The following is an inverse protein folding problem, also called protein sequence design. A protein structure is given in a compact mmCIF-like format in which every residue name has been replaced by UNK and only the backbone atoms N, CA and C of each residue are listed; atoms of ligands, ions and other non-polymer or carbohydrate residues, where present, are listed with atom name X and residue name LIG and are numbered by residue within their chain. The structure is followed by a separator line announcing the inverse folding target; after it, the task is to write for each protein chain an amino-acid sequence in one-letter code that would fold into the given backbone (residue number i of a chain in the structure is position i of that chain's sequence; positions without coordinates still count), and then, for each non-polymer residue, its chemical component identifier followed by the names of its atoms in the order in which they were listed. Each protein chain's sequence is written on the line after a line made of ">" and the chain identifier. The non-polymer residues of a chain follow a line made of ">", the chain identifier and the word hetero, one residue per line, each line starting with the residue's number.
data_IF_955352457100
#
_entry.id   IF_955352457100
#
_cell.length_a   1.000
_cell.length_b   1.000
_cell.length_c   1.000
_cell.angle_alpha   90.00
_cell.angle_beta   90.00
_cell.angle_gamma   90.00
#
_symmetry.space_group_name_H-M   'P 1'
#
loop_
_entity.id
_entity.type
_entity.pdbx_description
1 polymer ?
#
# COMPACT_ATOMS: atom_id res chain seq x y z
N UNK A 1 23.54 -10.68 31.90
CA UNK A 1 24.00 -9.42 32.55
C UNK A 1 24.03 -8.10 32.72
N UNK A 2 23.30 -7.78 34.06
CA UNK A 2 23.57 -6.09 34.00
C UNK A 2 24.39 -5.66 33.59
N UNK A 3 24.56 -4.96 32.89
CA UNK A 3 25.65 -3.61 32.35
C UNK A 3 25.38 -2.90 33.33
N UNK A 4 26.55 -2.33 33.83
CA UNK A 4 26.66 -1.15 34.75
C UNK A 4 27.48 -0.14 34.27
N UNK A 5 27.43 0.98 33.98
CA UNK A 5 28.56 2.04 33.50
C UNK A 5 29.67 2.60 34.54
N UNK A 6 30.71 1.68 34.39
CA UNK A 6 32.08 2.05 35.01
C UNK A 6 31.96 3.37 35.58
N UNK A 7 31.68 4.43 35.22
CA UNK A 7 31.84 6.06 35.48
C UNK A 7 31.14 6.34 36.49
N UNK A 8 29.45 6.03 36.50
CA UNK A 8 28.76 6.31 37.30
C UNK A 8 27.69 5.49 37.83
N UNK A 9 28.29 4.38 37.74
CA UNK A 9 27.41 2.93 38.26
C UNK A 9 26.04 2.92 37.98
N UNK A 10 25.25 4.05 36.73
CA UNK A 10 23.88 3.74 36.28
C UNK A 10 24.04 2.48 35.39
N UNK A 11 22.75 1.67 35.02
CA UNK A 11 22.33 0.68 34.33
C UNK A 11 21.50 1.26 33.04
N UNK A 12 21.49 1.73 32.82
CA UNK A 12 20.61 2.90 31.94
C UNK A 12 21.49 3.39 30.86
N UNK A 13 20.88 3.05 29.41
CA UNK A 13 22.28 3.17 28.32
C UNK A 13 21.06 3.69 27.04
N UNK A 14 21.26 4.59 26.19
CA UNK A 14 20.86 4.43 24.73
C UNK A 14 22.17 4.69 23.90
N UNK A 15 21.42 4.39 22.78
CA UNK A 15 22.55 4.64 21.05
C UNK A 15 22.57 6.28 20.78
N UNK A 16 23.59 6.67 20.90
CA UNK A 16 23.51 7.70 19.90
C UNK A 16 24.06 7.68 18.64
N UNK A 17 22.86 8.24 17.76
CA UNK A 17 23.19 7.73 16.50
C UNK A 17 24.45 8.80 15.85
N UNK A 18 23.79 10.43 16.25
CA UNK A 18 25.05 10.78 15.58
C UNK A 18 26.86 10.67 16.20
N UNK A 19 26.57 9.92 16.97
CA UNK A 19 28.11 9.73 17.33
C UNK A 19 27.90 7.84 17.38
N UNK A 20 27.68 7.10 16.96
CA UNK A 20 27.35 5.96 16.22
C UNK A 20 27.84 5.01 17.41
N UNK A 21 27.07 4.98 18.80
CA UNK A 21 27.61 4.45 19.46
C UNK A 21 26.60 4.50 21.36
N UNK A 22 26.65 3.07 21.75
CA UNK A 22 25.96 3.54 23.40
C UNK A 22 26.79 4.37 23.92
N UNK A 23 25.97 5.26 24.37
CA UNK A 23 26.35 6.18 25.98
C UNK A 23 25.48 5.95 27.29
N UNK A 24 25.93 6.40 28.24
CA UNK A 24 25.56 6.41 29.51
C UNK A 24 24.30 7.20 29.65
N UNK A 25 22.94 6.86 29.99
CA UNK A 25 21.95 8.12 29.77
C UNK A 25 21.99 9.37 30.78
N UNK A 26 22.93 9.06 32.19
CA UNK A 26 23.38 9.52 33.44
C UNK A 26 24.42 10.56 32.90
N UNK A 27 26.01 10.03 32.50
CA UNK A 27 27.09 10.80 32.18
C UNK A 27 27.47 10.65 31.19
N UNK A 28 26.74 10.18 29.94
CA UNK A 28 27.23 10.20 28.39
C UNK A 28 28.38 9.47 27.99
N UNK A 29 28.86 8.79 28.95
CA UNK A 29 30.07 7.80 29.07
C UNK A 29 29.88 6.69 27.80
N UNK A 30 30.49 6.53 26.80
CA UNK A 30 30.82 5.84 25.99
C UNK A 30 30.82 4.40 26.77
N UNK A 31 29.90 3.32 26.12
CA UNK A 31 29.64 1.83 26.45
C UNK A 31 30.48 1.82 25.04
N UNK A 32 31.88 0.42 25.67
CA UNK A 32 32.65 -0.17 24.53
C UNK A 32 31.73 -1.10 24.76
N UNK A 33 30.78 -2.02 23.29
CA UNK A 33 30.54 -3.07 23.34
C UNK A 33 31.20 -3.57 22.05
N UNK A 34 32.67 -4.23 21.48
CA UNK A 34 32.37 -4.15 19.82
C UNK A 34 31.22 -5.01 18.98
N UNK A 35 30.84 -6.25 19.93
CA UNK A 35 29.72 -6.75 18.88
C UNK A 35 28.47 -5.59 18.07
N UNK A 36 28.20 -4.67 19.38
CA UNK A 36 26.78 -4.35 19.09
C UNK A 36 27.61 -2.80 18.60
N UNK A 37 28.55 -2.56 18.32
CA UNK A 37 28.88 -1.37 17.72
C UNK A 37 28.89 -1.64 16.36
N UNK A 38 30.20 -3.46 16.14
CA UNK A 38 29.51 -3.39 14.60
C UNK A 38 28.29 -4.19 14.15
N UNK A 39 27.61 -4.23 14.71
CA UNK A 39 25.92 -4.87 14.73
C UNK A 39 25.47 -3.05 13.75
N UNK A 40 25.65 -2.17 14.69
CA UNK A 40 25.30 -1.04 13.88
C UNK A 40 25.79 -0.20 12.63
N UNK A 41 26.88 -0.38 12.82
CA UNK A 41 28.21 0.00 11.80
C UNK A 41 27.38 -0.81 10.60
N UNK A 42 27.18 -2.09 10.88
CA UNK A 42 26.43 -3.03 9.26
C UNK A 42 25.25 -2.61 9.28
N UNK A 43 24.32 -2.23 10.27
CA UNK A 43 22.95 -1.63 9.78
C UNK A 43 23.68 -0.41 9.15
N UNK A 44 23.75 0.62 9.68
CA UNK A 44 23.95 1.96 9.40
C UNK A 44 24.27 2.23 7.48
N UNK A 45 25.69 1.27 7.29
CA UNK A 45 26.39 0.84 6.11
C UNK A 45 25.22 0.20 4.94
N UNK A 46 24.67 -0.85 5.61
CA UNK A 46 23.00 -1.61 4.71
C UNK A 46 22.52 -0.52 4.47
N UNK A 47 21.73 0.12 4.94
CA UNK A 47 20.92 1.09 5.06
C UNK A 47 21.21 2.74 4.20
N UNK A 48 22.04 2.90 4.03
CA UNK A 48 22.95 3.42 3.47
C UNK A 48 23.03 3.62 2.06
N UNK A 49 23.23 2.23 1.90
CA UNK A 49 23.81 1.50 0.38
C UNK A 49 22.55 1.54 0.04
N UNK A 50 20.90 0.52 0.64
CA UNK A 50 19.88 0.59 0.82
C UNK A 50 19.08 2.07 -0.46
N UNK A 51 19.37 3.08 0.65
CA UNK A 51 18.90 4.79 0.10
C UNK A 51 19.79 5.11 -1.07
N UNK A 52 21.27 4.95 -1.30
CA UNK A 52 21.57 4.98 -2.74
C UNK A 52 21.03 4.33 -3.54
N UNK A 53 20.44 3.40 -3.34
CA UNK A 53 19.87 2.43 -5.05
C UNK A 53 18.58 2.83 -4.77
N UNK A 54 17.57 3.23 -3.57
CA UNK A 54 16.52 4.18 -3.92
C UNK A 54 16.30 5.20 -4.37
N UNK A 55 17.17 6.09 -4.18
CA UNK A 55 17.44 7.77 -5.42
C UNK A 55 17.74 7.13 -6.25
N UNK A 56 18.70 5.88 -6.99
CA UNK A 56 19.16 5.85 -8.05
C UNK A 56 17.51 5.30 -8.72
N UNK A 57 16.61 4.95 -8.39
CA UNK A 57 15.80 4.59 -9.12
C UNK A 57 16.01 2.96 -8.89
N UNK A 58 16.89 1.94 -8.72
CA UNK A 58 16.92 0.24 -8.89
C UNK A 58 16.07 -0.45 -7.21
N UNK A 59 14.99 -0.28 -7.37
CA UNK A 59 13.73 -0.66 -6.41
C UNK A 59 14.11 -1.88 -5.84
N UNK A 60 14.50 -2.91 -6.78
CA UNK A 60 14.37 -4.70 -6.22
C UNK A 60 15.80 -4.95 -5.30
N UNK A 61 17.07 -3.78 -5.72
CA UNK A 61 18.09 -4.12 -5.13
C UNK A 61 17.99 -3.34 -3.79
N UNK A 62 16.88 -2.26 -3.83
CA UNK A 62 16.55 -1.76 -2.51
C UNK A 62 16.01 -2.45 -1.23
N UNK A 63 15.18 -3.27 -1.86
CA UNK A 63 14.03 -4.23 -0.90
C UNK A 63 15.06 -5.23 -0.59
N UNK A 64 15.78 -5.75 -1.65
CA UNK A 64 16.58 -7.12 -1.54
C UNK A 64 17.70 -6.75 0.26
N UNK A 65 18.46 -5.77 0.10
CA UNK A 65 18.95 -4.85 0.95
C UNK A 65 18.50 -4.54 2.45
N UNK A 66 16.99 -4.26 2.23
CA UNK A 66 16.45 -3.48 3.34
C UNK A 66 15.97 -4.91 4.20
N UNK A 67 15.68 -5.86 3.60
CA UNK A 67 14.72 -7.38 3.62
C UNK A 67 15.36 -8.06 5.20
N UNK A 68 16.02 -8.07 5.00
CA UNK A 68 16.90 -8.72 6.19
C UNK A 68 17.14 -8.15 7.62
N UNK A 69 17.42 -6.72 7.27
CA UNK A 69 17.51 -5.71 7.94
C UNK A 69 16.04 -5.34 8.83
N UNK A 70 14.79 -5.49 8.27
CA UNK A 70 13.22 -5.60 8.88
C UNK A 70 13.01 -6.93 9.58
N UNK A 71 13.92 -7.83 9.24
CA UNK A 71 14.31 -9.00 10.38
C UNK A 71 14.54 -8.77 11.33
N UNK A 72 15.71 -7.93 11.27
CA UNK A 72 16.55 -8.09 12.56
C UNK A 72 16.35 -6.57 13.57
N UNK A 73 15.29 -5.86 13.08
CA UNK A 73 14.92 -4.60 13.83
C UNK A 73 13.10 -4.19 13.42
N UNK A 74 12.49 -5.18 13.84
CA UNK A 74 10.94 -5.33 13.63
C UNK A 74 10.11 -4.13 13.85
N UNK A 75 11.01 -3.09 14.32
CA UNK A 75 10.19 -1.82 15.34
C UNK A 75 10.76 -0.59 14.51
N UNK A 76 11.68 -0.46 13.51
CA UNK A 76 12.48 0.31 13.16
C UNK A 76 11.78 1.16 11.97
N UNK A 77 10.74 2.11 12.00
CA UNK A 77 9.62 2.67 10.85
C UNK A 77 10.61 3.00 9.85
N UNK A 78 11.57 3.43 9.92
CA UNK A 78 12.50 4.04 8.49
C UNK A 78 12.70 2.98 7.61
N UNK A 79 12.99 1.20 8.16
CA UNK A 79 13.14 0.33 7.04
C UNK A 79 12.03 0.06 6.11
N UNK A 80 10.64 0.36 7.17
CA UNK A 80 9.51 -0.13 6.64
C UNK A 80 8.77 0.90 5.11
N UNK A 81 9.35 2.22 5.51
CA UNK A 81 8.48 3.62 4.78
C UNK A 81 10.01 3.31 4.02
N UNK A 82 11.39 3.09 3.30
CA UNK A 82 12.03 2.95 2.49
C UNK A 82 11.51 1.60 1.50
N UNK A 83 11.24 0.98 2.39
CA UNK A 83 10.61 -0.64 1.42
C UNK A 83 9.38 -0.34 0.92
N UNK A 84 8.52 0.43 1.33
CA UNK A 84 7.22 1.26 0.64
C UNK A 84 7.63 2.07 -0.21
N UNK A 85 8.46 2.71 -0.07
CA UNK A 85 9.07 3.47 -1.44
C UNK A 85 9.75 3.02 -2.73
N UNK A 86 9.99 1.97 -2.10
CA UNK A 86 10.79 1.41 -3.31
C UNK A 86 9.69 0.39 -3.84
N UNK A 87 8.90 -0.20 -3.47
CA UNK A 87 7.84 -1.00 -3.85
C UNK A 87 6.88 -0.25 -4.79
N UNK A 88 6.45 1.05 -4.05
CA UNK A 88 5.88 2.21 -5.05
C UNK A 88 6.51 2.94 -6.33
N UNK A 89 7.76 2.46 -6.12
CA UNK A 89 8.80 3.25 -6.74
C UNK A 89 8.72 5.02 -6.51
N UNK A 90 8.68 5.18 -5.42
CA UNK A 90 8.54 6.68 -4.59
C UNK A 90 7.92 6.68 -4.52
N UNK A 91 6.57 6.64 -4.60
CA UNK A 91 4.69 6.90 -4.73
C UNK A 91 4.36 7.11 -5.97
N UNK A 92 5.29 6.87 -6.74
CA UNK A 92 4.90 7.24 -8.66
C UNK A 92 4.38 6.26 -9.30
N UNK A 93 4.26 5.31 -8.94
CA UNK A 93 3.61 3.63 -9.38
C UNK A 93 2.11 3.60 -8.33
N UNK A 94 1.27 3.94 -9.37
CA UNK A 94 -0.12 3.97 -8.90
C UNK A 94 -0.86 2.80 -9.31
N UNK A 95 -0.46 2.13 -10.50
CA UNK A 95 -1.34 0.96 -10.79
C UNK A 95 -0.77 0.02 -10.34
N UNK A 96 0.65 -0.38 -9.59
CA UNK A 96 1.27 -1.38 -9.25
C UNK A 96 1.16 -2.99 -10.26
N UNK A 97 0.90 -2.45 -11.27
CA UNK A 97 0.89 -4.25 -12.00
C UNK A 97 1.98 -5.09 -11.91
N UNK A 98 2.80 -4.68 -10.81
CA UNK A 98 3.90 -6.15 -10.24
C UNK A 98 2.86 -6.72 -8.70
N UNK A 99 2.32 -7.83 -9.09
CA UNK A 99 1.78 -8.27 -7.86
C UNK A 99 2.32 -8.46 -7.00
N UNK A 100 3.82 -9.00 -6.56
CA UNK A 100 5.29 -8.92 -6.05
C UNK A 100 4.92 -7.49 -5.21
N UNK A 101 5.40 -6.41 -5.72
CA UNK A 101 5.60 -5.14 -5.30
C UNK A 101 4.44 -5.02 -4.70
N UNK A 102 3.25 -5.06 -5.04
CA UNK A 102 1.73 -4.85 -4.91
C UNK A 102 1.63 -5.79 -3.10
N UNK A 103 2.08 -6.76 -3.35
CA UNK A 103 2.13 -7.31 -1.88
C UNK A 103 3.06 -7.00 -0.87
N UNK A 104 3.93 -6.60 -1.12
CA UNK A 104 5.45 -5.98 -0.57
C UNK A 104 4.94 -4.76 0.24
N UNK A 105 4.00 -4.15 -0.80
CA UNK A 105 3.80 -2.50 -0.32
C UNK A 105 2.14 -2.68 0.78
N UNK A 106 1.57 -3.93 0.46
CA UNK A 106 0.42 -4.04 1.34
C UNK A 106 0.29 -4.40 2.93
N UNK A 107 1.96 -5.63 2.57
CA UNK A 107 2.36 -5.83 4.07
C UNK A 107 3.29 -4.49 4.69
N UNK A 108 3.83 -3.81 4.07
CA UNK A 108 4.58 -3.14 4.66
C UNK A 108 3.66 -1.93 5.37
N UNK A 109 3.15 -1.13 4.46
CA UNK A 109 1.42 -0.45 5.01
C UNK A 109 0.86 -0.97 6.14
N UNK A 110 0.65 -1.79 6.12
CA UNK A 110 -0.12 -2.37 7.58
C UNK A 110 0.86 -2.21 8.61
N UNK A 111 2.04 -2.84 8.34
CA UNK A 111 3.04 -2.72 9.30
C UNK A 111 3.34 -1.17 10.02
N UNK A 112 3.40 -0.39 8.91
CA UNK A 112 3.72 1.25 9.04
C UNK A 112 2.73 1.92 10.00
N UNK A 113 0.83 1.41 9.72
CA UNK A 113 0.48 1.69 10.72
C UNK A 113 -0.09 1.25 12.23
N UNK A 114 0.36 -0.16 12.10
CA UNK A 114 0.60 -0.67 13.53
C UNK A 114 1.70 0.30 14.24
N UNK A 115 2.56 0.45 13.60
CA UNK A 115 4.03 1.26 14.55
C UNK A 115 3.59 2.27 14.47
N UNK A 116 2.72 3.36 14.06
CA UNK A 116 2.50 4.56 14.06
C UNK A 116 3.16 5.28 13.27
N UNK A 117 4.05 5.05 12.27
CA UNK A 117 4.80 5.25 11.02
C UNK A 117 4.45 6.04 9.70
N UNK A 118 3.37 6.71 10.03
CA UNK A 118 1.82 6.98 8.76
C UNK A 118 2.97 8.15 8.20
N UNK A 119 3.09 8.78 6.51
CA UNK A 119 3.73 10.45 6.72
C UNK A 119 2.73 10.44 6.05
N UNK A 120 2.75 12.08 5.28
CA UNK A 120 1.87 13.18 4.60
C UNK A 120 1.97 12.26 3.47
N UNK A 121 3.34 12.37 3.08
CA UNK A 121 3.61 11.17 1.49
C UNK A 121 2.21 9.99 1.21
N UNK A 122 2.60 8.97 2.28
CA UNK A 122 1.77 7.93 2.19
C UNK A 122 0.74 8.35 1.55
N UNK A 123 -0.07 9.32 2.74
CA UNK A 123 -1.53 10.12 2.77
C UNK A 123 -1.86 10.30 1.58
N UNK A 124 -1.08 11.21 1.21
CA UNK A 124 -1.64 11.59 -0.53
C UNK A 124 -1.57 10.72 -2.00
N UNK A 125 -0.48 9.45 -1.38
CA UNK A 125 -0.71 8.45 -2.75
C UNK A 125 -1.77 7.92 -2.15
N UNK A 126 -2.06 7.28 -1.07
CA UNK A 126 -3.44 6.72 -1.10
C UNK A 126 -4.63 7.05 -1.34
N UNK A 127 -4.48 8.75 -1.21
CA UNK A 127 -5.61 9.53 -2.21
C UNK A 127 -5.48 9.39 -3.94
N UNK A 128 -4.50 9.77 -3.75
CA UNK A 128 -4.20 9.54 -5.48
C UNK A 128 -4.42 8.12 -6.10
N UNK A 129 -4.36 7.50 -5.32
CA UNK A 129 -4.97 6.01 -5.84
C UNK A 129 -6.36 5.94 -5.95
N UNK A 130 -6.78 6.00 -5.04
CA UNK A 130 -8.42 5.79 -4.46
C UNK A 130 -9.26 7.07 -5.85
N UNK A 131 -8.61 8.04 -6.14
CA UNK A 131 -8.82 8.88 -6.87
C UNK A 131 -9.37 8.20 -8.80
N UNK A 132 -8.27 7.54 -8.49
CA UNK A 132 -8.15 6.93 -10.11
C UNK A 132 -8.59 5.98 -9.92
N UNK A 133 -9.11 4.74 -9.59
CA UNK A 133 -9.85 3.58 -8.97
C UNK A 133 -11.02 4.23 -8.89
N UNK A 134 -11.52 5.01 -8.30
CA UNK A 134 -12.78 5.74 -8.51
C UNK A 134 -13.38 6.44 -10.12
N UNK A 135 -12.21 7.05 -10.63
CA UNK A 135 -12.34 7.75 -12.00
C UNK A 135 -12.64 6.19 -13.28
N UNK A 136 -11.67 5.31 -13.22
CA UNK A 136 -11.73 3.93 -13.78
C UNK A 136 -13.07 3.08 -13.86
N UNK A 137 -13.59 2.96 -12.69
CA UNK A 137 -15.05 2.43 -11.96
C UNK A 137 -16.06 3.17 -12.79
N UNK A 138 -15.94 4.44 -12.85
CA UNK A 138 -17.11 5.52 -13.63
C UNK A 138 -16.85 5.49 -14.61
N UNK A 139 -16.06 5.64 -15.05
CA UNK A 139 -15.74 4.91 -16.79
C UNK A 139 -16.46 3.23 -17.17
N UNK A 140 -15.99 2.12 -16.37
CA UNK A 140 -16.88 1.39 -16.41
C UNK A 140 -18.27 1.28 -16.51
N UNK A 141 -18.74 1.96 -15.57
CA UNK A 141 -19.76 2.17 -15.54
C UNK A 141 -20.77 3.02 -16.52
N UNK A 142 -20.22 3.72 -17.02
CA UNK A 142 -21.01 4.69 -18.44
C UNK A 142 -21.18 3.38 -19.25
N UNK A 143 -19.73 3.21 -19.77
CA UNK A 143 -19.82 1.62 -21.04
C UNK A 143 -20.70 0.93 -20.21
N UNK A 144 -20.78 0.41 -19.32
CA UNK A 144 -21.94 -0.88 -19.10
C UNK A 144 -23.24 0.09 -19.49
N UNK A 145 -23.55 0.95 -19.16
CA UNK A 145 -24.96 1.97 -19.49
C UNK A 145 -25.33 1.91 -20.80
N UNK A 146 -23.89 2.55 -21.65
CA UNK A 146 -24.40 3.00 -22.75
C UNK A 146 -24.46 1.66 -23.39
N UNK A 147 -24.10 0.32 -23.59
CA UNK A 147 -24.49 -1.44 -24.10
C UNK A 147 -25.57 -1.45 -23.48
N UNK A 148 -26.38 -1.31 -22.54
CA UNK A 148 -27.55 -1.90 -21.78
C UNK A 148 -28.67 -0.84 -22.69
N UNK A 149 -28.51 0.14 -23.04
CA UNK A 149 -29.04 1.23 -23.81
C UNK A 149 -29.09 1.14 -24.68
N UNK A 150 -28.03 0.68 -25.91
CA UNK A 150 -27.77 -0.14 -27.00
C UNK A 150 -29.13 -0.92 -27.19
N UNK A 151 -28.75 -2.01 -26.19
CA UNK A 151 -29.65 -3.58 -26.38
C UNK A 151 -30.97 -3.12 -26.32
N UNK A 152 -31.27 -2.07 -25.58
CA UNK A 152 -32.65 -1.53 -25.44
C UNK A 152 -33.47 -1.03 -26.76
N UNK A 153 -32.77 -0.43 -27.22
CA UNK A 153 -33.01 0.09 -28.50
C UNK A 153 -32.98 -0.96 -29.35
N UNK A 154 -32.07 -1.59 -29.90
CA UNK A 154 -32.25 -2.89 -30.65
C UNK A 154 -33.65 -3.78 -30.64
N UNK A 155 -33.74 -3.78 -29.40
CA UNK A 155 -35.21 -4.69 -28.95
C UNK A 155 -36.21 -3.78 -29.42
N UNK A 156 -36.35 -2.54 -29.52
CA UNK A 156 -37.26 -1.92 -29.90
C UNK A 156 -37.67 -2.00 -31.31
N UNK A 157 -36.27 -1.64 -32.08
CA UNK A 157 -36.32 -1.72 -33.51
C UNK A 157 -36.83 -2.88 -33.81
N UNK A 158 -36.22 -4.01 -33.45
CA UNK A 158 -36.58 -5.48 -33.50
C UNK A 158 -38.32 -5.06 -33.50
N UNK A 159 -38.91 -4.95 -32.29
CA UNK A 159 -40.35 -4.91 -32.19
C UNK A 159 -41.09 -4.44 -33.76
N UNK A 160 -40.69 -3.36 -33.61
CA UNK A 160 -41.09 -2.56 -34.43
C UNK A 160 -40.95 -3.22 -35.97
N UNK A 161 -40.48 -3.72 -36.44
CA UNK A 161 -40.01 -4.54 -37.67
C UNK A 161 -40.51 -6.24 -37.55
N UNK A 162 -40.16 -6.89 -36.78
CA UNK A 162 -40.89 -8.23 -36.41
C UNK A 162 -42.10 -8.43 -35.95
N UNK A 163 -43.19 -7.57 -35.85
CA UNK A 163 -43.79 -7.18 -34.74
C UNK A 163 -43.97 -8.28 -33.50
N UNK A 164 -45.36 -8.28 -32.77
CA UNK A 164 -45.91 -8.55 -30.98
C UNK A 164 -45.16 -9.63 -30.88
N UNK A 165 -45.08 -10.71 -31.68
CA UNK A 165 -44.48 -11.87 -31.11
C UNK A 165 -42.80 -12.02 -30.28
N UNK A 166 -41.79 -11.58 -31.51
CA UNK A 166 -40.64 -11.58 -31.76
C UNK A 166 -40.27 -10.56 -30.71
N UNK A 167 -41.27 -9.25 -30.48
CA UNK A 167 -40.92 -8.17 -29.14
C UNK A 167 -40.78 -8.89 -27.87
N UNK A 168 -41.78 -9.52 -27.67
CA UNK A 168 -42.02 -10.41 -25.97
C UNK A 168 -40.81 -11.06 -25.76
N UNK A 169 -39.85 -11.77 -26.48
CA UNK A 169 -38.60 -12.77 -26.63
C UNK A 169 -37.78 -11.51 -26.60
N UNK A 170 -37.53 -11.12 -27.47
CA UNK A 170 -36.22 -9.63 -27.15
C UNK A 170 -36.68 -8.87 -25.85
N UNK A 171 -37.16 -8.54 -25.19
CA UNK A 171 -37.86 -7.58 -24.10
C UNK A 171 -36.96 -8.84 -22.91
N UNK A 172 -37.49 -10.20 -22.64
CA UNK A 172 -36.98 -11.26 -21.82
C UNK A 172 -35.56 -11.25 -22.12
N UNK A 173 -35.19 -11.11 -23.03
CA UNK A 173 -33.75 -11.30 -23.49
C UNK A 173 -32.80 -10.46 -22.94
N UNK A 174 -33.43 -8.72 -22.88
CA UNK A 174 -32.44 -7.95 -22.50
C UNK A 174 -33.26 -7.98 -21.19
N UNK A 175 -33.77 -7.88 -20.39
CA UNK A 175 -34.10 -8.00 -18.85
C UNK A 175 -33.54 -9.12 -18.71
N UNK A 176 -33.15 -9.99 -18.73
CA UNK A 176 -32.45 -11.21 -17.91
C UNK A 176 -30.87 -10.71 -18.43
N UNK A 177 -30.53 -10.15 -19.39
CA UNK A 177 -29.28 -9.73 -19.66
C UNK A 177 -28.71 -8.31 -18.55
N UNK A 178 -29.88 -7.56 -18.41
CA UNK A 178 -29.33 -6.84 -17.50
C UNK A 178 -29.92 -6.70 -15.95
N UNK A 179 -30.24 -7.69 -15.77
CA UNK A 179 -30.49 -8.61 -14.70
C UNK A 179 -29.44 -9.23 -14.16
N UNK A 180 -28.41 -9.58 -15.25
CA UNK A 180 -27.20 -10.75 -15.02
C UNK A 180 -25.78 -9.44 -15.25
N UNK A 181 -26.29 -8.65 -15.48
CA UNK A 181 -24.87 -7.10 -15.45
C UNK A 181 -25.18 -6.86 -14.49
N UNK A 182 -26.74 -6.15 -13.87
CA UNK A 182 -26.89 -5.81 -12.84
C UNK A 182 -26.28 -6.41 -11.27
N UNK A 183 -26.55 -7.73 -11.59
CA UNK A 183 -26.68 -8.90 -10.44
C UNK A 183 -24.71 -8.73 -9.89
N UNK A 184 -24.03 -9.09 -11.39
CA UNK A 184 -22.46 -9.07 -11.40
C UNK A 184 -21.87 -7.87 -10.88
N UNK A 185 -22.31 -6.65 -10.92
CA UNK A 185 -22.05 -5.56 -10.61
C UNK A 185 -22.57 -4.78 -9.16
N UNK A 186 -23.24 -5.48 -8.75
CA UNK A 186 -24.01 -5.02 -7.12
C UNK A 186 -23.21 -6.46 -6.19
N UNK A 187 -22.24 -6.64 -6.73
CA UNK A 187 -22.07 -8.50 -5.61
C UNK A 187 -20.53 -8.02 -5.00
N UNK A 188 -19.45 -7.48 -6.14
CA UNK A 188 -18.50 -6.86 -5.34
C UNK A 188 -17.97 -5.80 -5.35
N UNK A 189 -17.72 -4.95 -6.09
CA UNK A 189 -17.09 -3.52 -6.27
C UNK A 189 -17.89 -2.49 -5.16
N UNK A 190 -19.45 -2.63 -5.32
CA UNK A 190 -20.11 -1.41 -4.42
C UNK A 190 -20.06 -1.93 -3.02
N UNK A 191 -19.52 -2.88 -2.24
CA UNK A 191 -20.12 -3.70 -1.28
C UNK A 191 -17.99 -2.42 -0.86
N UNK A 192 -17.40 -2.94 -1.75
CA UNK A 192 -15.74 -2.41 -1.26
C UNK A 192 -15.79 -1.07 -1.69
N UNK A 193 -16.56 -0.36 -2.65
CA UNK A 193 -16.49 1.10 -2.20
C UNK A 193 -17.45 1.92 -1.28
N UNK A 194 -18.22 0.99 -0.76
CA UNK A 194 -18.68 1.47 0.25
C UNK A 194 -17.98 1.57 1.76
N UNK A 195 -17.55 0.62 1.85
CA UNK A 195 -16.48 0.31 3.04
C UNK A 195 -15.89 1.29 2.30
N UNK A 196 -14.83 1.37 1.33
CA UNK A 196 -13.48 2.61 1.37
C UNK A 196 -14.14 4.12 1.42
N UNK A 197 -15.55 4.17 1.13
CA UNK A 197 -16.07 5.36 1.40
C UNK A 197 -16.43 5.68 2.75
N UNK A 198 -16.36 4.98 3.77
CA UNK A 198 -17.16 4.84 4.47
C UNK A 198 -15.73 5.39 5.59
N UNK A 199 -14.28 4.49 5.44
CA UNK A 199 -13.55 4.85 5.90
C UNK A 199 -12.41 5.69 5.89
N UNK A 200 -12.51 6.24 4.82
CA UNK A 200 -12.13 7.91 3.85
C UNK A 200 -11.62 8.67 5.22
N UNK A 201 -12.03 9.16 6.76
CA UNK A 201 -12.19 9.66 7.90
C UNK A 201 -10.94 9.80 8.45
N UNK A 202 -11.15 7.91 8.44
CA UNK A 202 -10.16 7.23 9.38
C UNK A 202 -8.84 6.38 8.16
N UNK A 203 -7.77 7.33 8.11
CA UNK A 203 -6.80 6.53 6.91
C UNK A 203 -5.82 5.42 7.44
N UNK A 204 -7.00 4.39 8.28
CA UNK A 204 -6.28 3.44 8.80
C UNK A 204 -6.52 2.67 7.32
N UNK A 205 -7.02 2.32 6.37
CA UNK A 205 -6.85 1.42 5.47
C UNK A 205 -6.08 1.27 4.25
N UNK A 206 -5.79 -0.09 3.95
CA UNK A 206 -4.51 -0.22 3.15
C UNK A 206 -4.76 -0.13 1.72
N UNK A 207 -4.52 0.96 1.09
CA UNK A 207 -4.59 1.24 -0.50
C UNK A 207 -4.53 0.06 -1.81
N UNK A 208 -4.09 -1.29 -0.67
CA UNK A 208 -3.59 -2.21 -1.84
C UNK A 208 -4.36 -3.60 -1.98
N UNK A 209 -5.56 -3.00 -0.83
CA UNK A 209 -6.46 -4.21 -1.00
C UNK A 209 -7.58 -3.69 -1.87
#
# INVERSE_FOLDING_TARGET
>A
MDRICSRCGCSSFHYNRSRMRMECDSCGTPVQDPQQDQQLMQYDRTYSQAMSHLTAGNWEQTIGLLRPLMSQYPTEKRLYLAVLRAATQDFRDIDMGNTANRTTASETWDKLIRLNGVTDEMLRYSRQRYEKHREELSKQRTKILAWIFAAAFCSILAGILFGTECYFLAVLCTGSLAGCLYKAFSSHPVKVIKQLMSAVPNYQHNPFI
#
